data_IF_649771239278
#
_entry.id   IF_649771239278
#
_cell.length_a   1.000
_cell.length_b   1.000
_cell.length_c   1.000
_cell.angle_alpha   90.00
_cell.angle_beta   90.00
_cell.angle_gamma   90.00
#
_symmetry.space_group_name_H-M   'P 1'
#
loop_
_entity.id
_entity.type
_entity.pdbx_description
1 polymer ?
#
# COMPACT_ATOMS: atom_id res chain seq x y z
N UNK A 1 -27.34 5.88 8.32
CA UNK A 1 -26.63 6.79 8.07
C UNK A 1 -25.08 7.18 8.30
N UNK A 2 -25.02 5.96 9.21
CA UNK A 2 -23.06 5.53 9.00
C UNK A 2 -22.31 5.25 8.01
N UNK A 3 -23.10 5.01 7.17
CA UNK A 3 -22.09 4.64 5.68
C UNK A 3 -22.27 5.85 4.97
N UNK A 4 -23.16 6.59 5.52
CA UNK A 4 -22.72 8.50 4.94
C UNK A 4 -21.39 9.18 5.29
N UNK A 5 -21.17 8.66 6.65
CA UNK A 5 -19.84 9.20 7.56
C UNK A 5 -18.35 8.17 6.86
N UNK A 6 -18.84 7.06 6.73
CA UNK A 6 -17.95 6.50 6.55
C UNK A 6 -17.66 6.46 5.27
N UNK A 7 -18.71 6.80 4.18
CA UNK A 7 -17.88 7.52 2.49
C UNK A 7 -17.37 8.77 2.40
N UNK A 8 -17.73 9.71 3.46
CA UNK A 8 -16.58 10.86 3.44
C UNK A 8 -15.16 10.59 3.62
N UNK A 9 -15.01 9.67 4.67
CA UNK A 9 -13.51 9.32 5.10
C UNK A 9 -12.53 8.37 4.44
N UNK A 10 -13.37 8.00 3.41
CA UNK A 10 -12.69 7.33 2.57
C UNK A 10 -13.82 7.62 1.06
N UNK A 11 -13.10 9.03 0.84
CA UNK A 11 -13.79 9.64 -0.63
C UNK A 11 -13.08 8.86 -2.10
N UNK A 12 -12.03 8.10 -2.02
CA UNK A 12 -11.44 7.50 -2.51
C UNK A 12 -12.30 5.87 -2.77
N UNK A 13 -12.99 5.14 -1.84
CA UNK A 13 -13.40 4.47 -2.22
C UNK A 13 -15.16 4.14 -2.24
N UNK A 14 -15.33 3.94 -3.94
CA UNK A 14 -16.92 3.89 -3.24
C UNK A 14 -17.25 2.10 -3.68
N UNK A 15 -18.47 2.22 -3.21
CA UNK A 15 -19.00 0.55 -2.85
C UNK A 15 -20.48 1.33 -3.73
N UNK A 16 -20.91 0.75 -4.97
CA UNK A 16 -22.02 1.14 -5.37
C UNK A 16 -23.09 0.10 -5.58
N UNK A 17 -23.97 0.03 -5.30
CA UNK A 17 -25.01 -0.80 -5.12
C UNK A 17 -26.14 -0.59 -5.82
N UNK A 18 -25.64 -1.70 -7.54
CA UNK A 18 -26.68 -1.67 -8.53
C UNK A 18 -28.08 -2.78 -8.28
N UNK A 19 -29.09 -2.55 -8.14
CA UNK A 19 -29.86 -3.95 -8.47
C UNK A 19 -29.50 -4.86 -6.83
N UNK A 20 -29.37 -4.41 -6.03
CA UNK A 20 -28.89 -5.22 -4.46
C UNK A 20 -27.63 -6.00 -4.91
N UNK A 21 -26.71 -5.68 -6.01
CA UNK A 21 -25.64 -6.67 -5.78
C UNK A 21 -24.33 -5.54 -5.37
N UNK A 22 -24.35 -6.21 -4.41
CA UNK A 22 -22.45 -5.53 -3.92
C UNK A 22 -21.36 -5.35 -5.20
N UNK A 23 -21.23 -4.00 -5.66
CA UNK A 23 -20.30 -3.79 -6.35
C UNK A 23 -18.23 -3.65 -5.49
N UNK A 24 -17.41 -4.33 -6.61
CA UNK A 24 -16.06 -4.45 -5.88
C UNK A 24 -16.03 -2.90 -5.41
N UNK A 25 -15.10 -2.48 -4.36
CA UNK A 25 -14.61 -1.02 -4.33
C UNK A 25 -13.77 -0.57 -5.19
N UNK A 26 -13.98 0.66 -5.83
CA UNK A 26 -13.48 1.21 -6.81
C UNK A 26 -12.03 1.65 -6.07
N UNK A 27 -11.00 2.56 -6.57
CA UNK A 27 -10.45 3.06 -6.06
C UNK A 27 -10.52 4.11 -6.75
N UNK A 28 -10.56 5.51 -6.56
CA UNK A 28 -10.26 6.14 -7.78
C UNK A 28 -8.71 7.31 -7.52
N UNK A 29 -8.65 7.31 -8.84
CA UNK A 29 -7.17 8.09 -9.58
C UNK A 29 -6.28 6.50 -9.22
N UNK A 30 -6.89 5.26 -9.56
CA UNK A 30 -5.99 3.58 -9.74
C UNK A 30 -6.76 3.10 -10.73
N UNK A 31 -6.40 2.22 -11.40
CA UNK A 31 -6.60 1.29 -12.41
C UNK A 31 -7.33 0.20 -11.83
N UNK A 32 -8.28 -0.19 -12.32
CA UNK A 32 -9.20 -1.51 -12.20
C UNK A 32 -8.14 -2.42 -11.13
N UNK A 33 -8.22 -2.46 -10.08
CA UNK A 33 -7.19 -3.77 -9.02
C UNK A 33 -7.48 -5.24 -9.57
N UNK A 34 -6.26 -5.81 -10.41
CA UNK A 34 -6.54 -7.17 -10.61
C UNK A 34 -5.35 -7.63 -9.68
N UNK A 35 -5.33 -8.81 -9.67
CA UNK A 35 -4.37 -9.99 -9.01
C UNK A 35 -3.26 -9.97 -10.08
N UNK A 36 -2.06 -9.79 -9.97
CA UNK A 36 -1.19 -10.80 -10.35
C UNK A 36 -1.02 -9.16 -10.97
N UNK A 37 -0.91 -7.84 -10.88
CA UNK A 37 -0.12 -6.94 -11.12
C UNK A 37 0.60 -6.11 -9.90
N UNK A 38 1.32 -4.80 -10.04
CA UNK A 38 1.95 -4.26 -9.05
C UNK A 38 1.45 -3.08 -9.24
N UNK A 39 1.14 -2.63 -7.95
CA UNK A 39 0.51 -1.46 -7.49
C UNK A 39 1.69 -0.23 -6.70
N UNK A 40 1.63 0.42 -7.26
CA UNK A 40 2.57 1.61 -6.08
C UNK A 40 1.45 2.27 -5.55
N UNK A 41 1.66 2.51 -4.22
CA UNK A 41 1.01 3.26 -3.10
C UNK A 41 1.67 4.60 -3.17
N UNK A 42 0.61 5.93 -3.78
CA UNK A 42 0.71 6.99 -3.98
C UNK A 42 0.97 7.55 -3.36
N UNK A 43 0.83 7.30 -1.57
CA UNK A 43 0.49 8.20 -0.54
C UNK A 43 1.16 7.72 0.69
N UNK A 44 1.66 6.73 0.65
CA UNK A 44 2.61 5.80 1.88
C UNK A 44 3.82 6.80 1.66
N UNK A 45 3.63 7.60 3.54
CA UNK A 45 5.30 8.04 3.62
C UNK A 45 5.36 7.92 4.86
N UNK A 46 6.88 8.18 5.09
CA UNK A 46 7.52 7.96 6.91
C UNK A 46 8.26 8.36 6.54
N UNK A 47 8.57 8.64 8.47
CA UNK A 47 9.46 9.40 8.73
C UNK A 47 10.67 9.45 8.27
N UNK A 48 11.45 10.60 8.33
CA UNK A 48 12.91 10.68 7.28
C UNK A 48 13.43 9.50 8.04
N UNK A 49 14.74 8.82 7.30
CA UNK A 49 15.20 7.91 7.72
C UNK A 49 14.71 6.62 8.83
N UNK A 50 13.04 6.64 9.32
CA UNK A 50 12.25 6.05 10.10
C UNK A 50 11.53 5.08 9.01
N UNK A 51 10.61 4.01 9.72
CA UNK A 51 9.50 3.12 8.92
C UNK A 51 8.44 3.23 9.80
N UNK A 52 8.47 4.53 10.81
CA UNK A 52 6.98 5.01 11.07
C UNK A 52 6.38 5.95 10.24
N UNK A 53 4.89 5.52 9.84
CA UNK A 53 3.64 6.01 8.99
C UNK A 53 3.91 7.08 9.78
N UNK A 54 3.73 8.16 8.60
CA UNK A 54 3.19 9.45 8.91
C UNK A 54 1.38 9.84 8.04
N UNK A 55 0.47 10.34 9.54
CA UNK A 55 -0.53 10.49 9.26
C UNK A 55 -1.54 10.19 7.72
N UNK A 56 -0.64 11.52 6.94
CA UNK A 56 -0.81 11.27 5.49
C UNK A 56 -1.34 10.11 4.67
N UNK A 57 -0.62 8.72 5.31
CA UNK A 57 -0.70 7.78 4.70
C UNK A 57 -1.78 7.11 5.43
N UNK A 58 -2.71 7.07 6.16
CA UNK A 58 -3.93 6.32 6.81
C UNK A 58 -5.34 6.55 5.55
N UNK A 59 -5.27 7.51 5.07
CA UNK A 59 -6.44 7.32 3.53
C UNK A 59 -6.45 6.11 2.82
N UNK A 60 -5.08 5.66 2.53
CA UNK A 60 -4.61 4.78 1.45
C UNK A 60 -4.89 3.66 2.11
N UNK A 61 -3.90 3.66 2.93
CA UNK A 61 -4.39 2.09 4.11
C UNK A 61 -5.65 1.62 4.33
N UNK A 62 -6.36 2.47 4.70
CA UNK A 62 -8.10 2.34 4.86
C UNK A 62 -8.17 1.80 3.77
N UNK A 63 -8.53 2.31 2.52
CA UNK A 63 -8.44 1.42 1.35
C UNK A 63 -8.18 0.22 1.10
N UNK A 64 -6.95 -0.23 0.99
CA UNK A 64 -6.21 -1.20 1.37
C UNK A 64 -6.97 -2.08 2.23
N UNK A 65 -7.61 -1.81 3.02
CA UNK A 65 -8.22 -2.22 4.20
C UNK A 65 -9.78 -2.81 3.78
N UNK A 66 -10.37 -1.74 2.97
CA UNK A 66 -11.83 -1.80 2.23
C UNK A 66 -11.49 -3.28 0.91
N UNK A 67 -10.29 -3.28 0.41
CA UNK A 67 -10.03 -4.18 -0.24
C UNK A 67 -9.87 -5.36 -0.12
N UNK A 68 -9.22 -5.37 0.64
CA UNK A 68 -8.97 -7.06 1.87
C UNK A 68 -10.15 -7.40 1.93
N UNK A 69 -11.02 -6.83 3.09
CA UNK A 69 -12.14 -7.16 3.38
C UNK A 69 -13.55 -7.32 2.26
N UNK A 70 -12.96 -6.74 0.75
CA UNK A 70 -14.32 -7.43 -0.26
C UNK A 70 -13.86 -8.57 -0.39
N UNK A 71 -12.47 -8.89 -0.97
CA UNK A 71 -11.75 -9.81 -1.47
C UNK A 71 -11.28 -10.74 -0.77
N UNK A 72 -12.27 -11.60 0.44
CA UNK A 72 -11.96 -12.25 1.41
C UNK A 72 -11.03 -13.20 1.16
N UNK A 73 -10.85 -13.96 -0.18
CA UNK A 73 -9.65 -14.61 -0.79
C UNK A 73 -8.38 -14.33 -1.05
N UNK A 74 -8.72 -13.32 -1.43
CA UNK A 74 -6.85 -12.50 -2.01
C UNK A 74 -6.15 -12.48 -1.07
N UNK A 75 -4.48 -12.57 -1.31
CA UNK A 75 -3.24 -12.10 -0.33
C UNK A 75 -2.98 -11.36 -1.07
N UNK A 76 -2.11 -10.29 -0.08
CA UNK A 76 -0.99 -9.46 -0.63
C UNK A 76 0.18 -9.65 -0.04
N UNK A 77 1.41 -9.33 -1.32
CA UNK A 77 2.68 -8.95 -0.80
C UNK A 77 2.71 -7.25 -1.01
N UNK A 78 3.42 -7.24 0.20
CA UNK A 78 3.57 -5.61 0.14
C UNK A 78 4.68 -5.72 0.48
N UNK A 79 5.49 -4.39 -0.77
CA UNK A 79 7.12 -4.59 -1.17
C UNK A 79 7.77 -3.14 -0.63
N UNK A 80 8.77 -2.84 -0.39
CA UNK A 80 9.57 -1.73 0.34
C UNK A 80 10.51 -1.71 -0.91
N UNK A 81 10.90 -0.31 -0.62
CA UNK A 81 11.89 0.18 -1.74
C UNK A 81 12.09 1.28 -0.90
N UNK A 82 13.90 1.63 -1.21
CA UNK A 82 14.38 3.16 -1.16
C UNK A 82 14.80 3.74 -2.35
N UNK A 83 15.27 4.78 -1.99
CA UNK A 83 16.20 5.60 -2.72
C UNK A 83 17.77 4.66 -3.22
N UNK A 84 19.00 5.80 -3.54
CA UNK A 84 19.96 5.40 -4.06
C UNK A 84 21.42 5.16 -2.85
N UNK A 85 20.31 6.41 -1.76
CA UNK A 85 21.39 6.81 -0.49
C UNK A 85 21.26 5.74 0.68
N UNK A 86 22.70 5.32 1.04
CA UNK A 86 23.04 4.37 1.91
C UNK A 86 23.52 3.17 1.46
N UNK A 87 24.08 2.24 2.32
CA UNK A 87 24.14 1.11 1.93
C UNK A 87 23.13 0.17 1.84
N UNK A 88 23.54 -0.76 0.87
CA UNK A 88 22.39 -2.02 0.73
C UNK A 88 22.10 -2.85 1.66
N UNK A 89 22.50 -2.91 2.50
CA UNK A 89 22.53 -3.75 3.78
C UNK A 89 21.41 -3.07 4.70
N UNK A 90 21.55 -1.82 4.80
CA UNK A 90 20.75 -0.72 4.85
C UNK A 90 19.71 -0.85 4.84
N UNK A 91 19.79 -0.45 3.78
CA UNK A 91 18.50 -0.02 2.58
C UNK A 91 17.50 -1.39 2.33
N UNK A 92 18.19 -2.51 2.38
CA UNK A 92 17.49 -3.73 2.08
C UNK A 92 16.19 -3.54 3.42
N UNK A 93 16.82 -3.56 5.10
CA UNK A 93 16.84 -3.80 6.20
C UNK A 93 15.18 -2.94 6.17
N UNK A 94 15.51 -1.47 6.02
CA UNK A 94 14.81 -0.44 5.63
C UNK A 94 13.46 -0.34 5.14
N UNK A 95 13.92 -0.78 3.82
CA UNK A 95 12.66 -1.07 3.09
C UNK A 95 11.60 -2.26 3.30
N UNK A 96 12.35 -3.04 4.04
CA UNK A 96 11.69 -3.88 4.81
C UNK A 96 11.34 -3.80 5.87
N UNK A 97 11.00 -3.36 6.82
CA UNK A 97 10.60 -2.49 8.13
C UNK A 97 9.48 -1.84 7.54
N UNK A 98 9.60 -0.97 6.47
CA UNK A 98 8.36 0.02 5.86
C UNK A 98 7.05 -1.05 5.46
N UNK A 99 8.13 -2.26 4.70
CA UNK A 99 6.44 -3.03 3.99
C UNK A 99 6.06 -3.65 5.70
N UNK A 100 6.77 -3.88 6.50
CA UNK A 100 6.14 -4.69 7.75
C UNK A 100 5.37 -3.59 8.38
N UNK A 101 5.68 -2.13 8.37
CA UNK A 101 4.51 -0.85 9.06
C UNK A 101 3.29 -1.07 8.29
N UNK A 102 3.52 -1.18 6.87
CA UNK A 102 2.19 -1.64 6.20
C UNK A 102 1.62 -2.63 6.83
N UNK A 103 2.20 -4.06 6.44
CA UNK A 103 1.54 -5.13 7.02
C UNK A 103 0.74 -5.20 8.58
N UNK A 104 1.43 -4.26 9.66
CA UNK A 104 1.34 -4.52 10.72
C UNK A 104 -0.07 -3.63 11.13
N UNK A 105 -0.62 -2.51 9.96
CA UNK A 105 -1.26 -1.69 10.21
C UNK A 105 -2.97 -2.63 9.63
N UNK A 106 -2.42 -3.05 8.29
CA UNK A 106 -3.90 -4.28 8.08
C UNK A 106 -4.44 -5.49 9.36
N UNK A 107 -2.80 -6.07 9.73
CA UNK A 107 -3.44 -6.91 10.55
C UNK A 107 -4.30 -6.16 12.22
N UNK A 108 -3.65 -4.87 12.55
CA UNK A 108 -4.64 -4.08 13.43
C UNK A 108 -5.70 -3.73 12.82
N UNK A 109 -6.38 -3.99 11.69
CA UNK A 109 -7.53 -3.47 11.27
C UNK A 109 -8.05 -4.76 10.77
N UNK A 110 -7.71 -5.93 11.02
CA UNK A 110 -8.14 -7.30 11.25
C UNK A 110 -8.17 -8.45 10.16
N UNK A 111 -7.15 -8.25 9.44
CA UNK A 111 -6.48 -8.52 8.06
C UNK A 111 -6.38 -9.84 8.66
N UNK A 112 -6.35 -11.17 8.03
CA UNK A 112 -5.32 -12.14 8.41
C UNK A 112 -4.26 -11.88 8.02
N UNK A 113 -3.07 -12.03 8.84
CA UNK A 113 -1.49 -11.66 8.99
C UNK A 113 -0.83 -12.83 7.64
N UNK A 114 -1.97 -14.35 7.72
CA UNK A 114 -1.45 -15.66 6.70
C UNK A 114 -2.06 -14.82 5.09
N UNK A 115 -2.67 -13.84 4.58
CA UNK A 115 -2.93 -13.45 3.87
C UNK A 115 -2.09 -12.05 3.40
N UNK A 116 -0.82 -11.66 4.46
CA UNK A 116 -0.18 -10.56 3.98
C UNK A 116 1.47 -11.36 4.30
N UNK A 117 2.57 -10.68 2.84
CA UNK A 117 3.67 -11.53 2.95
C UNK A 117 4.13 -10.04 2.95
N UNK A 118 5.47 -9.97 3.27
CA UNK A 118 6.06 -8.80 3.02
C UNK A 118 7.61 -8.79 2.74
N UNK A 119 8.11 -8.06 2.07
CA UNK A 119 9.39 -8.10 0.84
C UNK A 119 10.02 -6.75 1.45
N UNK A 120 11.32 -6.22 1.22
CA UNK A 120 11.99 -5.56 1.08
C UNK A 120 13.28 -5.68 -0.14
N UNK A 121 13.13 -4.86 -0.52
CA UNK A 121 14.47 -4.73 -1.89
C UNK A 121 15.05 -3.84 -2.18
N UNK A 122 15.20 -2.65 -0.61
CA UNK A 122 16.12 -2.08 -1.08
C UNK A 122 16.06 -0.78 -1.98
N UNK A 123 17.51 -0.92 -1.93
CA UNK A 123 17.82 -0.01 -3.46
C UNK A 123 17.83 -0.95 -5.05
N UNK A 124 17.83 -2.08 -4.79
CA UNK A 124 18.21 -3.21 -5.85
C UNK A 124 17.38 -2.78 -7.70
N UNK A 125 16.07 -1.78 -6.98
CA UNK A 125 15.04 -2.37 -8.33
C UNK A 125 14.38 -0.51 -8.17
N UNK A 126 15.01 0.31 -8.62
CA UNK A 126 14.30 1.97 -8.90
C UNK A 126 13.60 1.57 -9.86
N UNK A 127 12.94 2.49 -9.94
CA UNK A 127 11.63 2.60 -10.76
C UNK A 127 11.87 3.72 -11.78
N UNK A 128 12.92 4.58 -11.27
CA UNK A 128 13.43 5.58 -12.69
C UNK A 128 15.21 5.60 -11.87
N UNK A 129 15.90 6.03 -13.40
CA UNK A 129 17.11 5.77 -12.81
C UNK A 129 17.23 7.45 -12.65
N UNK A 130 18.44 7.79 -11.83
CA UNK A 130 18.45 9.00 -11.26
C UNK A 130 19.41 9.38 -10.09
N UNK A 131 20.26 10.28 -9.74
CA UNK A 131 20.48 10.77 -8.07
C UNK A 131 20.17 11.61 -7.91
N UNK A 132 19.47 12.83 -8.41
CA UNK A 132 18.46 14.06 -8.15
C UNK A 132 17.26 13.71 -6.66
N UNK A 133 16.71 14.45 -6.04
CA UNK A 133 15.70 14.34 -5.16
C UNK A 133 14.39 13.69 -6.01
N UNK A 134 13.61 14.30 -7.53
CA UNK A 134 12.97 13.62 -8.01
C UNK A 134 12.98 12.69 -8.49
N UNK A 135 14.10 11.86 -8.73
CA UNK A 135 13.91 10.58 -8.60
C UNK A 135 13.86 9.60 -7.76
N UNK A 136 14.72 10.56 -6.65
CA UNK A 136 14.70 9.63 -4.93
C UNK A 136 13.14 9.54 -4.43
N UNK A 137 12.74 10.72 -4.57
CA UNK A 137 11.46 10.32 -3.89
C UNK A 137 9.93 9.53 -4.90
N UNK A 138 10.45 9.13 -6.15
CA UNK A 138 9.43 8.19 -6.78
C UNK A 138 10.21 6.41 -5.92
N UNK A 139 11.64 6.55 -6.25
CA UNK A 139 12.24 5.71 -5.83
C UNK A 139 11.66 5.03 -4.22
N UNK A 140 11.60 5.95 -3.36
CA UNK A 140 11.28 5.69 -1.93
C UNK A 140 9.83 5.12 -2.22
N UNK A 141 9.42 4.08 -2.01
CA UNK A 141 7.88 3.21 -2.19
C UNK A 141 7.46 2.31 -1.62
N UNK A 142 6.36 1.90 -1.66
CA UNK A 142 5.33 0.64 -1.10
C UNK A 142 5.20 0.47 -2.57
N UNK A 143 5.12 -0.82 -3.06
CA UNK A 143 4.31 -2.17 -4.21
C UNK A 143 3.30 -2.75 -3.16
N UNK A 144 2.63 -3.21 -3.94
CA UNK A 144 1.54 -4.08 -3.76
C UNK A 144 1.53 -5.12 -4.93
N UNK A 145 0.82 -6.64 -4.59
CA UNK A 145 0.77 -7.57 -5.59
C UNK A 145 -0.55 -8.34 -5.25
N UNK A 146 -1.43 -8.16 -5.49
CA UNK A 146 -2.56 -9.07 -4.86
C UNK A 146 -2.37 -10.57 -5.67
N UNK A 147 -2.95 -11.51 -4.61
CA UNK A 147 -3.19 -13.11 -5.30
C UNK A 147 -3.81 -13.47 -5.20
N UNK A 148 -5.17 -14.53 -5.52
CA UNK A 148 -6.14 -15.59 -5.07
C UNK A 148 -5.90 -16.61 -4.87
#
# INVERSE_FOLDING_TARGET
>A
MLAKAAYFYIDDVKVVKVGGVSQAPVLTGYPEIKTNEDYVLKNIQFRYNDFTLLESSYPELKRLVEIMRFYKTWKVVVTGHTDDIGSDAYNLELSLHRAGSVADYLIEQGIDPARIKTMGFGKQTPLVKGTNESSRAINRRVELRFSN
#
